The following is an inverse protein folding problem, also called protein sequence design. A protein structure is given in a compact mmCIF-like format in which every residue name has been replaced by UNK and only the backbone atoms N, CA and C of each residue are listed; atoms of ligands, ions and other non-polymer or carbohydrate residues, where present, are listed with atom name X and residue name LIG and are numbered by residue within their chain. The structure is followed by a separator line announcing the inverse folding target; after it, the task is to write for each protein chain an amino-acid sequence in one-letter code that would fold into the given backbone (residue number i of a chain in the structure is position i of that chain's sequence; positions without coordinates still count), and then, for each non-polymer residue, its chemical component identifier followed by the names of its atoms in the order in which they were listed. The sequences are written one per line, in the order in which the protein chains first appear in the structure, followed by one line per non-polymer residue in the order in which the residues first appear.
data_IF_647057904906
#
_entry.id   IF_647057904906
#
_cell.length_a   1.000
_cell.length_b   1.000
_cell.length_c   1.000
_cell.angle_alpha   90.00
_cell.angle_beta   90.00
_cell.angle_gamma   90.00
#
_symmetry.space_group_name_H-M   'P 1'
#
loop_
_entity.id
_entity.type
_entity.pdbx_description
1 polymer ?
#
# COMPACT_ATOMS: atom_id res chain seq x y z
N UNK A 1 28.86 21.66 20.30
CA UNK A 1 26.74 21.50 20.79
C UNK A 1 26.39 21.77 19.82
N UNK A 2 26.60 20.99 18.72
CA UNK A 2 25.98 21.19 17.58
C UNK A 2 24.16 21.74 17.53
N UNK A 3 23.86 22.91 17.53
CA UNK A 3 22.45 22.85 17.51
C UNK A 3 21.64 22.10 16.10
N UNK A 4 21.51 20.83 16.32
CA UNK A 4 20.53 20.60 15.62
C UNK A 4 19.30 21.72 15.28
N UNK A 5 19.06 22.71 14.19
CA UNK A 5 17.94 22.91 13.55
C UNK A 5 16.63 21.54 13.81
N UNK A 6 15.63 22.74 14.46
CA UNK A 6 14.33 21.29 14.27
C UNK A 6 14.49 21.48 12.76
N UNK A 7 14.40 20.18 12.25
CA UNK A 7 13.80 19.68 11.13
C UNK A 7 12.25 19.73 11.00
N UNK A 8 11.81 20.79 9.93
CA UNK A 8 10.86 21.42 10.18
C UNK A 8 9.61 20.23 9.38
N UNK A 9 8.41 20.17 9.92
CA UNK A 9 7.32 19.60 9.25
C UNK A 9 7.83 19.73 7.48
N UNK A 10 7.66 20.89 7.23
CA UNK A 10 8.22 20.84 5.52
C UNK A 10 8.97 20.15 4.79
N UNK A 11 10.28 19.88 5.79
CA UNK A 11 11.12 19.33 5.37
C UNK A 11 11.43 17.93 5.15
N UNK A 12 10.30 17.11 6.40
CA UNK A 12 10.38 15.89 6.64
C UNK A 12 9.21 15.23 5.46
N UNK A 13 8.10 16.51 4.77
CA UNK A 13 7.51 16.07 3.96
C UNK A 13 7.76 16.14 2.41
N UNK A 14 9.27 17.08 2.06
CA UNK A 14 9.93 17.20 1.30
C UNK A 14 10.48 15.55 0.79
N UNK A 15 11.25 15.31 1.84
CA UNK A 15 12.25 14.37 2.14
C UNK A 15 11.24 13.12 1.97
N UNK A 16 10.03 12.65 2.10
CA UNK A 16 8.77 11.49 1.64
C UNK A 16 8.28 11.54 0.72
N UNK A 17 7.99 13.18 0.16
CA UNK A 17 7.70 13.55 -1.23
C UNK A 17 8.92 12.96 -2.03
N UNK A 18 9.76 13.24 -1.72
CA UNK A 18 11.44 13.08 -2.79
C UNK A 18 11.39 11.77 -2.99
N UNK A 19 11.41 10.65 -1.43
CA UNK A 19 11.75 9.47 -1.95
C UNK A 19 10.51 8.37 -2.35
N UNK A 20 9.17 9.31 -2.59
CA UNK A 20 7.99 8.66 -3.02
C UNK A 20 8.31 8.46 -4.75
N UNK A 21 8.91 10.29 -5.00
CA UNK A 21 9.31 10.35 -6.84
C UNK A 21 10.25 9.34 -6.92
N UNK A 22 11.65 9.54 -6.41
CA UNK A 22 12.37 8.31 -6.44
C UNK A 22 12.25 6.64 -6.54
N UNK A 23 11.23 6.42 -5.65
CA UNK A 23 10.68 5.37 -5.64
C UNK A 23 9.71 5.16 -7.20
N UNK A 24 9.21 5.91 -7.09
CA UNK A 24 8.42 5.98 -8.62
C UNK A 24 9.10 6.04 -9.98
N UNK A 25 10.13 7.21 -9.61
CA UNK A 25 10.95 6.96 -10.98
C UNK A 25 11.97 5.70 -11.33
N UNK A 26 12.31 4.87 -10.37
CA UNK A 26 12.97 3.52 -10.54
C UNK A 26 12.12 2.50 -10.68
N UNK A 27 10.83 2.75 -9.80
CA UNK A 27 9.93 1.59 -10.39
C UNK A 27 9.77 1.41 -11.67
N UNK A 28 9.79 2.68 -12.22
CA UNK A 28 8.84 3.44 -13.66
C UNK A 28 10.63 2.91 -14.67
N UNK A 29 12.17 3.06 -14.12
CA UNK A 29 13.25 2.38 -15.13
C UNK A 29 13.17 1.03 -15.01
N UNK A 30 12.80 0.38 -13.54
CA UNK A 30 13.30 -1.05 -13.68
C UNK A 30 12.20 -1.86 -14.50
N UNK A 31 10.53 -1.17 -15.03
CA UNK A 31 10.07 -1.52 -16.10
C UNK A 31 10.00 -0.98 -17.15
N UNK A 32 11.45 -0.52 -17.20
CA UNK A 32 11.23 0.06 -18.70
C UNK A 32 12.47 -0.93 -19.27
N UNK A 33 13.48 -1.11 -18.12
CA UNK A 33 14.83 -2.15 -18.30
C UNK A 33 14.89 -3.38 -18.12
N UNK A 34 13.58 -3.98 -17.01
CA UNK A 34 13.29 -5.02 -17.04
C UNK A 34 12.25 -6.12 -18.37
N UNK A 35 11.28 -4.81 -18.80
CA UNK A 35 10.14 -4.82 -19.69
C UNK A 35 10.56 -4.45 -21.35
N UNK A 36 11.64 -3.68 -21.34
CA UNK A 36 11.72 -3.72 -22.94
C UNK A 36 12.34 -5.18 -23.89
N UNK A 37 12.96 -6.17 -22.83
CA UNK A 37 13.67 -6.97 -23.74
C UNK A 37 12.42 -7.73 -23.77
N UNK A 38 11.59 -7.82 -22.60
CA UNK A 38 10.64 -9.49 -22.36
C UNK A 38 9.15 -8.92 -23.16
N UNK A 39 8.71 -8.40 -23.30
CA UNK A 39 7.18 -7.68 -23.57
C UNK A 39 7.09 -6.97 -25.03
N UNK A 40 7.86 -7.27 -26.00
CA UNK A 40 7.91 -6.07 -27.45
C UNK A 40 6.72 -6.79 -28.03
N UNK A 41 5.59 -7.57 -27.35
CA UNK A 41 4.66 -8.23 -28.09
C UNK A 41 3.07 -7.92 -27.09
N UNK A 42 3.16 -7.79 -25.90
CA UNK A 42 1.81 -7.07 -25.56
C UNK A 42 2.04 -6.14 -24.30
N UNK A 43 1.87 -4.46 -24.77
CA UNK A 43 2.41 -3.60 -23.93
C UNK A 43 0.90 -3.05 -22.96
N UNK A 44 0.08 -4.01 -22.52
CA UNK A 44 -0.98 -3.32 -22.20
C UNK A 44 -0.84 -3.06 -20.47
N UNK A 45 0.01 -4.29 -19.95
CA UNK A 45 0.16 -4.45 -18.74
C UNK A 45 0.97 -3.14 -18.25
N UNK A 46 1.86 -2.91 -18.63
CA UNK A 46 3.44 -2.01 -18.51
C UNK A 46 2.46 -0.57 -18.29
N UNK A 47 1.48 -0.53 -20.08
CA UNK A 47 0.97 1.21 -20.18
C UNK A 47 -0.13 1.32 -18.56
N UNK A 48 -0.45 0.45 -18.23
CA UNK A 48 -1.34 0.28 -16.80
C UNK A 48 -0.65 0.69 -15.79
N UNK A 49 0.44 0.08 -16.08
CA UNK A 49 1.34 -0.01 -14.35
C UNK A 49 2.11 1.57 -14.50
N UNK A 50 2.55 1.98 -16.14
CA UNK A 50 3.48 3.51 -15.88
C UNK A 50 2.18 4.06 -15.60
N UNK A 51 1.18 4.08 -16.35
CA UNK A 51 0.16 5.04 -16.12
C UNK A 51 -0.60 5.70 -14.62
N UNK A 52 -0.65 4.38 -14.02
CA UNK A 52 -0.67 4.53 -12.28
C UNK A 52 0.53 5.06 -11.65
N UNK A 53 1.62 4.86 -11.87
CA UNK A 53 3.16 5.53 -11.33
C UNK A 53 2.86 6.92 -12.01
N UNK A 54 2.72 6.96 -13.29
CA UNK A 54 2.08 9.00 -13.31
C UNK A 54 1.06 9.56 -12.41
N UNK A 55 0.00 8.61 -12.70
CA UNK A 55 -1.04 9.38 -11.89
C UNK A 55 -0.86 9.42 -10.21
N UNK A 56 -0.40 8.70 -9.95
CA UNK A 56 0.21 8.80 -8.50
C UNK A 56 1.41 10.19 -8.06
N UNK A 57 2.23 10.05 -9.25
CA UNK A 57 3.16 11.17 -9.16
C UNK A 57 2.40 12.54 -8.87
N UNK A 58 1.73 12.24 -10.44
CA UNK A 58 0.76 13.75 -10.53
C UNK A 58 0.22 13.98 -9.06
N UNK A 59 -0.85 13.18 -8.60
CA UNK A 59 -1.48 13.34 -7.23
C UNK A 59 -1.06 13.78 -6.29
N UNK A 60 0.15 13.32 -6.37
CA UNK A 60 1.43 13.89 -4.81
C UNK A 60 1.73 15.10 -5.38
N UNK A 61 2.16 15.77 -6.24
CA UNK A 61 1.77 17.01 -6.38
C UNK A 61 1.04 17.91 -6.29
N UNK A 62 -0.22 17.50 -6.98
CA UNK A 62 -1.49 18.39 -6.97
C UNK A 62 -1.63 18.32 -5.27
N UNK A 63 -1.22 17.30 -4.73
CA UNK A 63 -1.81 17.50 -3.21
C UNK A 63 -0.95 18.28 -2.62
N UNK A 64 0.20 18.67 -2.94
CA UNK A 64 1.52 19.13 -2.38
C UNK A 64 1.20 20.70 -2.77
N UNK A 65 0.91 20.94 -3.79
CA UNK A 65 0.47 22.45 -3.98
C UNK A 65 -1.25 22.71 -3.80
N UNK A 66 -2.06 22.51 -3.26
CA UNK A 66 -3.14 22.55 -2.24
C UNK A 66 -2.89 22.83 -1.10
N UNK A 67 -1.91 21.87 -0.59
CA UNK A 67 -1.78 22.03 1.08
C UNK A 67 -1.01 23.51 1.28
N UNK A 68 -0.59 23.97 0.39
CA UNK A 68 0.17 25.54 0.51
C UNK A 68 1.34 25.59 2.22
N UNK A 69 1.81 24.09 2.18
CA UNK A 69 2.72 23.43 3.30
C UNK A 69 1.84 23.95 4.85
N UNK A 70 0.36 23.55 4.80
CA UNK A 70 -0.18 23.66 5.80
C UNK A 70 -0.35 22.40 6.73
N UNK A 71 0.68 21.45 5.83
CA UNK A 71 0.70 20.58 6.55
C UNK A 71 -0.67 19.39 7.68
N UNK A 72 -1.71 19.73 6.68
CA UNK A 72 -2.97 18.68 6.98
C UNK A 72 -2.49 17.30 7.15
N UNK A 73 -3.11 16.26 7.64
CA UNK A 73 -2.69 15.22 8.03
C UNK A 73 -3.47 14.61 6.93
N UNK A 74 -4.73 14.47 6.00
CA UNK A 74 -5.27 14.01 5.18
C UNK A 74 -5.01 14.27 4.21
N UNK A 75 -3.86 15.40 3.63
CA UNK A 75 -3.25 15.60 2.28
C UNK A 75 -2.04 14.67 2.61
N UNK A 76 -1.45 14.30 4.14
CA UNK A 76 -0.30 14.02 3.75
C UNK A 76 -0.82 11.71 3.97
N UNK A 77 -1.83 11.78 4.18
CA UNK A 77 -2.36 10.53 4.08
C UNK A 77 -2.57 10.08 2.60
N UNK A 78 -3.21 10.92 1.84
CA UNK A 78 -3.48 10.71 0.19
C UNK A 78 -1.86 10.30 -0.86
N UNK A 79 -1.39 11.41 -0.12
CA UNK A 79 0.14 11.42 -0.69
C UNK A 79 0.91 9.83 -0.37
N UNK A 80 0.51 9.69 0.88
CA UNK A 80 1.44 8.17 1.36
C UNK A 80 0.32 7.10 0.50
N UNK A 81 -1.05 7.08 0.72
CA UNK A 81 -1.76 6.15 0.10
C UNK A 81 -1.59 5.99 -1.26
N UNK A 82 -1.36 7.42 -2.17
CA UNK A 82 -1.04 7.41 -3.23
C UNK A 82 0.60 6.18 -3.80
N UNK A 83 1.48 6.68 -2.59
CA UNK A 83 2.71 6.11 -3.01
C UNK A 83 2.49 4.31 -2.74
N UNK A 84 2.00 3.66 -1.99
CA UNK A 84 1.87 2.49 -1.44
C UNK A 84 1.07 1.64 -2.19
N UNK A 85 0.06 2.18 -3.24
CA UNK A 85 -0.68 1.96 -3.98
C UNK A 85 0.38 2.04 -5.25
N UNK A 86 1.47 2.39 -5.67
CA UNK A 86 1.83 2.25 -6.81
C UNK A 86 2.67 1.38 -6.87
N UNK A 87 3.82 0.92 -4.75
CA UNK A 87 3.99 -0.14 -5.43
C UNK A 87 3.93 -1.31 -5.09
N UNK A 88 2.13 -1.10 -4.49
CA UNK A 88 1.25 -2.43 -4.59
C UNK A 88 1.38 -3.20 -6.49
N UNK A 89 0.97 -1.96 -7.04
CA UNK A 89 0.83 -2.31 -8.52
C UNK A 89 2.07 -3.32 -9.16
N UNK A 90 3.47 -2.23 -8.62
CA UNK A 90 4.63 -2.90 -9.57
C UNK A 90 4.42 -4.19 -8.90
N UNK A 91 4.98 -4.01 -7.58
CA UNK A 91 4.85 -5.50 -7.12
C UNK A 91 3.81 -6.99 -7.25
N UNK A 92 3.03 -6.38 -7.44
CA UNK A 92 1.88 -7.01 -8.05
C UNK A 92 2.05 -7.44 -9.52
N UNK A 93 2.19 -6.38 -10.18
CA UNK A 93 3.08 -6.59 -11.50
C UNK A 93 3.83 -7.39 -11.46
N UNK A 94 4.89 -7.60 -10.93
CA UNK A 94 6.11 -8.46 -11.11
C UNK A 94 6.07 -9.94 -10.73
N UNK A 95 5.17 -9.90 -9.35
CA UNK A 95 4.77 -10.84 -9.13
C UNK A 95 3.61 -11.97 -9.58
N UNK A 96 2.42 -11.89 -9.95
CA UNK A 96 1.53 -12.67 -10.26
C UNK A 96 1.23 -12.30 -11.53
N UNK A 97 0.73 -10.91 -12.22
CA UNK A 97 0.53 -10.63 -12.91
C UNK A 97 1.33 -10.80 -14.50
N UNK A 98 2.86 -10.96 -14.27
CA UNK A 98 3.77 -10.80 -15.07
C UNK A 98 4.17 -12.72 -15.08
N UNK A 99 3.88 -13.62 -14.11
CA UNK A 99 3.64 -14.83 -13.95
C UNK A 99 2.49 -14.95 -15.40
N UNK A 100 1.26 -14.39 -14.84
CA UNK A 100 -0.13 -15.05 -15.82
C UNK A 100 0.36 -14.65 -17.27
N UNK A 101 0.61 -13.78 -17.48
CA UNK A 101 0.37 -13.66 -18.90
C UNK A 101 1.78 -14.00 -19.71
N UNK A 102 3.45 -14.06 -19.09
CA UNK A 102 4.53 -14.77 -19.49
C UNK A 102 4.19 -16.50 -19.48
N UNK A 103 3.65 -16.61 -18.72
CA UNK A 103 3.39 -18.56 -18.61
C UNK A 103 2.41 -19.43 -19.52
N UNK A 104 3.13 -19.85 -20.53
CA UNK A 104 2.33 -20.33 -21.94
C UNK A 104 1.12 -21.28 -20.37
N UNK A 105 0.12 -21.00 -20.27
CA UNK A 105 -0.69 -22.01 -19.71
C UNK A 105 -2.37 -21.61 -20.10
N UNK A 106 -3.24 -22.93 -19.99
CA UNK A 106 -4.46 -23.18 -20.47
C UNK A 106 -5.41 -22.06 -20.43
N UNK A 107 -5.97 -21.73 -20.52
CA UNK A 107 -6.98 -20.61 -20.31
C UNK A 107 -7.86 -20.81 -18.87
N UNK A 108 -8.26 -21.48 -18.84
CA UNK A 108 -9.06 -22.45 -17.52
C UNK A 108 -7.98 -21.55 -16.18
N UNK A 109 -6.78 -22.52 -16.35
CA UNK A 109 -5.81 -22.50 -14.85
C UNK A 109 -5.58 -20.54 -15.01
N UNK A 110 -5.34 -20.16 -16.19
CA UNK A 110 -5.17 -18.94 -16.19
C UNK A 110 -5.86 -17.87 -15.41
N UNK A 111 -6.77 -18.27 -15.84
CA UNK A 111 -8.35 -17.67 -15.34
C UNK A 111 -8.80 -18.08 -13.52
N UNK A 112 -8.02 -19.20 -12.95
CA UNK A 112 -8.63 -19.37 -11.52
C UNK A 112 -6.99 -18.96 -10.83
N UNK A 113 -5.94 -18.34 -11.38
CA UNK A 113 -4.64 -17.91 -10.76
C UNK A 113 -5.11 -16.47 -10.92
N UNK A 114 -5.61 -15.78 -11.60
CA UNK A 114 -6.31 -14.18 -11.62
C UNK A 114 -7.37 -13.95 -10.57
N UNK A 115 -8.84 -15.38 -11.07
CA UNK A 115 -9.92 -14.69 -10.10
C UNK A 115 -9.10 -15.29 -8.08
N UNK A 116 -8.53 -15.98 -8.00
CA UNK A 116 -7.69 -16.15 -6.76
C UNK A 116 -6.82 -14.87 -6.25
N UNK A 117 -5.98 -14.54 -7.29
CA UNK A 117 -5.04 -13.62 -6.98
C UNK A 117 -6.27 -12.13 -6.49
N UNK A 118 -6.74 -11.78 -7.37
CA UNK A 118 -7.93 -10.53 -7.25
C UNK A 118 -8.78 -10.73 -5.86
N UNK A 119 -9.47 -12.01 -5.66
CA UNK A 119 -10.19 -12.41 -4.66
C UNK A 119 -9.64 -12.61 -3.31
N UNK A 120 -8.07 -12.83 -3.23
CA UNK A 120 -7.12 -12.78 -1.76
C UNK A 120 -6.99 -11.57 -1.58
N UNK A 121 -6.71 -10.48 -2.88
CA UNK A 121 -6.30 -8.68 -2.23
C UNK A 121 -7.78 -8.55 -1.79
N UNK A 122 -8.86 -8.62 -2.45
CA UNK A 122 -9.98 -8.08 -2.19
C UNK A 122 -10.47 -8.35 -0.59
N UNK A 123 -10.29 -9.89 -0.21
CA UNK A 123 -10.59 -10.66 0.89
C UNK A 123 -9.40 -9.74 2.15
N UNK A 124 -8.38 -9.53 1.85
CA UNK A 124 -7.46 -9.15 2.58
C UNK A 124 -7.81 -7.69 2.66
N UNK A 125 -7.53 -6.84 2.03
CA UNK A 125 -8.35 -5.42 2.32
C UNK A 125 -9.68 -5.07 2.96
N UNK A 126 -10.62 -5.84 3.24
CA UNK A 126 -11.97 -6.35 3.50
C UNK A 126 -11.41 -6.11 4.89
N UNK A 127 -10.66 -7.36 5.22
CA UNK A 127 -10.09 -7.80 6.60
C UNK A 127 -9.38 -7.03 7.54
N UNK A 128 -8.43 -6.57 6.63
CA UNK A 128 -7.31 -5.40 7.41
C UNK A 128 -8.41 -4.00 7.60
N UNK A 129 -9.17 -3.44 6.74
CA UNK A 129 -10.22 -2.72 7.12
C UNK A 129 -11.06 -2.47 8.09
N UNK A 130 -11.90 -4.02 8.37
CA UNK A 130 -12.44 -4.21 9.45
C UNK A 130 -11.81 -4.20 10.67
N UNK A 131 -10.35 -4.90 10.82
CA UNK A 131 -9.55 -4.17 11.88
C UNK A 131 -9.20 -2.63 12.11
N UNK A 132 -9.21 -2.21 11.62
CA UNK A 132 -8.46 -0.92 11.52
C UNK A 132 -9.47 0.21 12.13
N UNK A 133 -10.75 -0.34 11.10
CA UNK A 133 -12.06 0.37 11.97
C UNK A 133 -12.47 -0.03 13.10
N UNK A 134 -12.22 -1.17 13.20
CA UNK A 134 -12.34 -1.70 14.91
C UNK A 134 -11.94 -0.68 16.12
N UNK A 135 -10.75 -1.05 15.18
CA UNK A 135 -9.71 -0.01 16.46
C UNK A 135 -10.11 1.19 16.43
N UNK A 136 -9.68 2.02 15.33
CA UNK A 136 -10.38 3.36 15.16
C UNK A 136 -11.69 3.80 15.90
N UNK A 137 -12.80 2.75 16.22
CA UNK A 137 -14.28 2.43 16.75
C UNK A 137 -13.86 2.84 18.35
N UNK A 138 -12.96 3.10 19.04
CA UNK A 138 -12.97 2.83 20.29
C UNK A 138 -12.06 4.14 20.89
N UNK A 139 -12.93 4.91 21.41
CA UNK A 139 -12.95 6.42 21.89
C UNK A 139 -11.72 6.62 22.83
N UNK A 140 -11.57 5.77 23.77
CA UNK A 140 -9.36 5.64 24.20
C UNK A 140 -8.47 5.94 23.03
N UNK A 141 -8.60 5.08 21.98
CA UNK A 141 -7.89 5.52 20.65
C UNK A 141 -7.85 6.70 20.16
N UNK A 142 -9.13 7.35 19.76
CA UNK A 142 -9.26 8.69 19.49
C UNK A 142 -8.26 9.43 20.36
N UNK A 143 -8.80 9.81 21.54
CA UNK A 143 -8.43 10.38 22.42
C UNK A 143 -6.79 10.69 22.72
N UNK A 144 -6.29 9.24 22.65
CA UNK A 144 -4.76 9.23 22.86
C UNK A 144 -4.16 9.79 21.84
N UNK A 145 -4.51 9.50 20.23
CA UNK A 145 -4.31 9.78 19.24
C UNK A 145 -4.07 11.15 18.39
N UNK A 146 -5.20 11.47 19.12
CA UNK A 146 -5.65 12.95 18.18
C UNK A 146 -5.54 14.16 19.96
N UNK A 147 -4.68 14.82 20.26
CA UNK A 147 -4.81 15.64 21.13
C UNK A 147 -5.45 17.15 20.51
N UNK A 148 -6.93 17.71 21.11
CA UNK A 148 -7.38 18.81 20.90
C UNK A 148 -6.32 19.65 21.36
N UNK A 149 -5.57 20.54 20.59
CA UNK A 149 -4.62 21.67 20.67
C UNK A 149 -5.20 23.24 20.93
N UNK A 150 -6.46 23.06 20.99
CA UNK A 150 -7.20 24.55 21.33
C UNK A 150 -8.32 24.70 20.02
N UNK A 151 -7.06 25.42 18.81
CA UNK A 151 -6.88 25.70 17.61
C UNK A 151 -7.05 24.58 16.45
N UNK A 152 -6.69 23.42 17.05
CA UNK A 152 -6.29 22.33 15.71
C UNK A 152 -6.05 21.03 16.83
N UNK A 153 -6.10 19.97 15.89
CA UNK A 153 -6.46 18.63 16.50
C UNK A 153 -4.96 18.39 16.10
N UNK A 154 -4.04 17.77 17.04
CA UNK A 154 -2.69 16.99 16.58
C UNK A 154 -2.69 15.80 16.84
N UNK A 155 -1.97 15.47 16.04
CA UNK A 155 -1.66 13.71 15.33
C UNK A 155 -0.31 13.26 15.87
N UNK A 156 -0.18 12.43 17.04
CA UNK A 156 1.05 12.09 17.29
C UNK A 156 1.59 11.05 16.26
N UNK A 157 2.92 10.75 15.93
CA UNK A 157 3.20 9.98 14.98
C UNK A 157 3.48 8.48 15.98
N UNK A 158 3.51 8.93 17.39
CA UNK A 158 3.58 7.45 18.58
C UNK A 158 2.34 6.78 18.58
N UNK A 159 0.99 7.50 18.25
CA UNK A 159 -0.16 6.88 18.07
C UNK A 159 0.11 5.68 16.73
N UNK A 160 0.56 6.04 15.72
CA UNK A 160 0.66 4.81 14.62
C UNK A 160 1.61 3.91 14.88
N UNK A 161 2.01 4.06 16.03
CA UNK A 161 2.80 2.51 16.45
C UNK A 161 2.38 2.24 17.15
N UNK A 162 1.14 2.43 18.18
CA UNK A 162 0.46 2.15 19.21
C UNK A 162 -0.69 1.42 18.66
N UNK A 163 -1.08 2.02 17.18
CA UNK A 163 -2.11 1.09 16.67
C UNK A 163 -1.51 -0.18 15.92
N UNK A 164 -0.41 -0.19 15.51
CA UNK A 164 0.47 -1.27 15.31
C UNK A 164 0.39 -2.02 16.12
N UNK A 165 0.73 -2.31 17.21
CA UNK A 165 0.17 -3.14 18.43
C UNK A 165 -0.42 -3.60 18.91
N UNK A 166 -1.53 -2.63 19.28
CA UNK A 166 -3.01 -2.91 18.91
C UNK A 166 -3.74 -3.76 18.16
N UNK A 167 -3.56 -3.42 16.79
CA UNK A 167 -4.37 -4.64 15.99
C UNK A 167 -3.34 -5.71 15.61
N UNK A 168 -2.27 -5.69 16.76
CA UNK A 168 -1.27 -7.20 16.34
C UNK A 168 -1.84 -8.39 17.89
N UNK A 169 -2.63 -7.33 18.61
CA UNK A 169 -3.04 -8.26 19.73
C UNK A 169 -4.33 -8.57 19.48
N UNK A 170 -5.12 -8.87 18.73
CA UNK A 170 -6.32 -9.72 18.30
C UNK A 170 -5.90 -11.25 18.41
N UNK A 171 -6.86 -12.49 18.72
CA UNK A 171 -6.63 -13.30 19.15
C UNK A 171 -6.10 -14.27 18.08
N UNK A 172 -5.59 -15.80 18.54
CA UNK A 172 -5.14 -16.55 17.51
C UNK A 172 -5.90 -16.74 16.34
N UNK A 173 -7.00 -16.99 16.62
CA UNK A 173 -7.83 -17.39 15.11
C UNK A 173 -7.78 -16.17 14.29
N UNK A 174 -7.60 -15.05 14.46
CA UNK A 174 -7.93 -13.49 13.41
C UNK A 174 -6.40 -14.20 12.83
N UNK A 175 -5.32 -14.03 13.40
CA UNK A 175 -4.18 -14.17 12.97
C UNK A 175 -3.96 -15.76 12.10
N UNK A 176 -4.41 -16.80 12.59
CA UNK A 176 -4.43 -18.04 11.41
C UNK A 176 -5.46 -17.49 9.94
N UNK A 177 -6.63 -17.23 10.26
CA UNK A 177 -7.44 -16.58 8.80
C UNK A 177 -5.98 -15.96 8.09
N UNK A 178 -6.04 -14.21 8.13
CA UNK A 178 -4.64 -14.25 7.74
C UNK A 178 -3.60 -14.16 7.16
N UNK A 179 -2.65 -15.45 8.06
CA UNK A 179 -1.40 -16.78 7.23
C UNK A 179 -2.69 -17.21 6.29
N UNK A 180 -3.96 -17.84 6.47
CA UNK A 180 -4.66 -18.54 5.28
C UNK A 180 -4.54 -17.61 4.52
N UNK A 181 -5.34 -16.69 4.45
CA UNK A 181 -5.47 -15.76 3.10
C UNK A 181 -4.07 -15.55 2.51
N UNK A 182 -2.73 -15.25 3.06
CA UNK A 182 -1.99 -14.56 2.67
C UNK A 182 -1.01 -15.81 1.91
N UNK A 183 -1.07 -17.07 2.20
CA UNK A 183 -0.90 -18.09 1.59
C UNK A 183 -1.73 -19.26 0.50
N UNK A 184 -3.13 -18.91 1.00
CA UNK A 184 -3.99 -19.46 -0.22
C UNK A 184 -3.46 -18.95 -1.34
N UNK A 185 -3.12 -17.76 -2.43
CA UNK A 185 -2.92 -17.46 -3.37
C UNK A 185 -1.55 -18.34 -3.78
N UNK A 186 -0.46 -18.06 -3.47
CA UNK A 186 0.60 -19.01 -3.36
C UNK A 186 0.87 -20.36 -3.50
N UNK A 187 -0.42 -21.12 -2.85
CA UNK A 187 -0.65 -22.46 -2.76
C UNK A 187 -1.27 -22.73 -4.08
N UNK A 188 -2.14 -22.08 -4.64
CA UNK A 188 -2.84 -22.11 -5.77
C UNK A 188 -2.21 -22.45 -7.11
N UNK A 189 -0.60 -20.87 -7.31
CA UNK A 189 0.19 -20.78 -7.87
C UNK A 189 1.17 -21.93 -7.81
N UNK A 190 1.11 -22.66 -6.80
CA UNK A 190 1.93 -23.88 -6.73
C UNK A 190 1.20 -24.75 -7.14
N UNK A 191 -0.08 -25.21 -6.94
CA UNK A 191 -0.98 -26.41 -7.30
C UNK A 191 -1.19 -26.42 -8.83
N UNK A 192 -1.27 -25.31 -9.52
CA UNK A 192 -1.12 -25.16 -10.95
C UNK A 192 -0.12 -25.82 -11.37
N UNK A 193 1.25 -25.27 -11.22
CA UNK A 193 2.80 -25.97 -11.65
C UNK A 193 2.73 -27.46 -11.68
N UNK A 194 2.49 -28.17 -10.16
CA UNK A 194 2.35 -29.39 -10.12
C UNK A 194 1.18 -29.77 -11.04
N UNK A 195 0.26 -29.57 -11.48
CA UNK A 195 -1.40 -30.14 -12.33
C UNK A 195 -0.71 -29.69 -14.09
N UNK A 196 0.34 -28.72 -14.45
CA UNK A 196 0.57 -28.25 -15.68
C UNK A 196 2.34 -28.48 -15.93
N UNK A 197 2.28 -29.29 -16.94
CA UNK A 197 3.57 -29.21 -17.37
C UNK A 197 4.33 -28.37 -17.96
N UNK A 198 4.97 -27.01 -17.53
CA UNK A 198 5.15 -25.09 -17.60
C UNK A 198 6.68 -25.68 -18.11
N UNK A 199 7.33 -25.22 -18.73
CA UNK A 199 8.63 -24.35 -19.18
C UNK A 199 9.38 -24.70 -17.91
N UNK A 200 10.57 -25.19 -17.76
CA UNK A 200 11.80 -24.65 -16.81
C UNK A 200 11.67 -22.96 -15.91
N UNK A 201 11.73 -22.04 -17.55
CA UNK A 201 11.75 -20.66 -17.24
C UNK A 201 10.39 -19.81 -16.64
N UNK A 202 9.67 -20.96 -16.28
CA UNK A 202 8.36 -20.28 -15.88
C UNK A 202 8.75 -21.03 -13.79
N UNK A 203 9.61 -21.69 -13.91
CA UNK A 203 10.04 -21.77 -12.02
C UNK A 203 10.43 -20.36 -11.60
N UNK A 204 11.07 -19.53 -12.47
CA UNK A 204 12.01 -18.54 -11.79
C UNK A 204 10.56 -17.56 -11.61
N UNK A 205 9.76 -17.53 -12.34
CA UNK A 205 9.02 -16.55 -12.28
C UNK A 205 7.86 -16.98 -10.99
N UNK A 206 7.36 -18.22 -11.16
CA UNK A 206 6.67 -18.75 -9.87
C UNK A 206 7.04 -18.38 -8.30
N UNK A 207 9.00 -18.66 -8.61
CA UNK A 207 9.08 -18.32 -7.14
C UNK A 207 9.14 -16.72 -6.77
N UNK A 208 10.13 -16.26 -7.77
CA UNK A 208 9.46 -14.32 -7.68
C UNK A 208 7.71 -13.63 -7.07
N UNK A 209 7.05 -14.94 -8.09
CA UNK A 209 5.28 -14.79 -7.53
C UNK A 209 5.19 -15.05 -6.27
N UNK A 210 5.52 -16.58 -5.62
CA UNK A 210 5.56 -16.67 -4.41
C UNK A 210 5.54 -16.06 -3.48
N UNK A 211 6.97 -15.81 -3.36
CA UNK A 211 7.85 -14.65 -3.08
C UNK A 211 7.11 -12.99 -2.45
N UNK A 212 7.03 -12.36 -3.85
CA UNK A 212 6.30 -11.28 -3.90
C UNK A 212 4.77 -11.02 -3.58
N UNK A 213 4.11 -11.87 -3.92
CA UNK A 213 2.54 -12.04 -3.60
C UNK A 213 2.67 -11.79 -1.76
N UNK A 214 2.89 -12.21 -0.83
CA UNK A 214 2.84 -11.76 0.26
C UNK A 214 3.26 -10.23 0.70
N UNK A 215 4.31 -9.53 0.14
CA UNK A 215 4.68 -8.38 0.10
C UNK A 215 3.57 -7.59 -0.32
N UNK A 216 3.00 -7.98 -1.75
CA UNK A 216 1.98 -6.92 -2.18
C UNK A 216 0.57 -6.67 -1.70
N UNK A 217 0.36 -7.80 -0.82
CA UNK A 217 -0.84 -7.94 0.27
C UNK A 217 -0.50 -7.28 1.95
N UNK A 218 0.85 -6.94 1.87
CA UNK A 218 1.11 -6.31 2.97
C UNK A 218 1.43 -4.82 2.39
N UNK A 219 1.85 -4.21 1.32
CA UNK A 219 1.23 -2.75 0.93
C UNK A 219 -0.28 -2.49 0.94
N UNK A 220 -0.36 -3.24 -0.23
CA UNK A 220 -2.10 -2.78 0.03
C UNK A 220 -3.05 -2.67 1.68
N UNK A 221 -2.34 -3.54 3.03
CA UNK A 221 -2.87 -3.48 3.78
C UNK A 221 -2.31 -1.97 4.97
N UNK A 222 -0.85 -1.38 4.58
CA UNK A 222 -0.61 -0.35 4.58
C UNK A 222 -1.33 0.67 3.81
N UNK A 223 -1.86 0.49 2.51
CA UNK A 223 -2.74 1.49 1.84
C UNK A 223 -3.97 2.08 2.67
N UNK A 224 -4.95 0.78 2.96
CA UNK A 224 -5.87 0.42 3.66
C UNK A 224 -5.58 1.54 5.06
N UNK A 225 -4.66 1.48 5.56
CA UNK A 225 -4.43 1.52 7.09
C UNK A 225 -4.40 3.24 6.68
N UNK A 226 -3.44 3.75 6.14
CA UNK A 226 -3.48 5.21 5.59
C UNK A 226 -4.44 5.90 5.41
N UNK A 227 -5.49 4.99 4.32
CA UNK A 227 -6.87 5.50 4.30
C UNK A 227 -7.71 5.64 5.11
N UNK A 228 -7.60 4.89 6.33
CA UNK A 228 -8.59 4.78 7.29
C UNK A 228 -7.99 6.19 8.53
N UNK A 229 -6.78 5.34 8.50
CA UNK A 229 -5.76 6.53 9.77
C UNK A 229 -6.10 8.03 9.22
N UNK A 230 -5.16 8.14 8.23
CA UNK A 230 -4.77 9.64 7.99
C UNK A 230 -5.52 10.39 6.72
N UNK A 231 -6.68 10.09 6.44
CA UNK A 231 -7.92 10.34 5.33
C UNK A 231 -9.16 10.66 6.00
N UNK A 232 -10.03 9.06 6.08
CA UNK A 232 -10.83 8.96 6.79
C UNK A 232 -11.37 9.37 8.18
N UNK A 233 -10.40 9.25 9.01
CA UNK A 233 -10.71 9.27 10.42
C UNK A 233 -10.19 11.40 10.42
N UNK A 234 -9.50 11.58 9.95
CA UNK A 234 -9.07 13.01 10.40
C UNK A 234 -10.09 14.27 9.63
N UNK A 235 -10.75 13.70 8.46
CA UNK A 235 -11.88 14.53 7.56
C UNK A 235 -12.91 14.00 8.93
N UNK A 236 -13.64 13.24 9.46
CA UNK A 236 -14.72 13.00 10.18
C UNK A 236 -14.13 13.91 11.36
N UNK A 237 -13.46 13.49 12.09
CA UNK A 237 -12.92 14.91 12.99
C UNK A 237 -12.88 16.50 12.68
N UNK A 238 -12.38 16.50 11.47
CA UNK A 238 -12.81 18.12 11.35
C UNK A 238 -13.88 18.67 10.83
N UNK A 239 -14.94 17.50 10.37
CA UNK A 239 -16.61 17.99 10.03
C UNK A 239 -16.82 18.15 11.45
N UNK A 240 -17.20 17.11 12.52
CA UNK A 240 -17.75 17.20 13.88
C UNK A 240 -17.04 18.13 14.78
N UNK A 241 -15.84 18.57 15.19
CA UNK A 241 -14.79 19.43 16.09
C UNK A 241 -14.75 20.80 15.02
N UNK A 242 -14.96 20.83 13.94
CA UNK A 242 -14.44 22.32 12.96
C UNK A 242 -13.20 22.79 12.65
N UNK A 243 -12.51 21.81 13.44
CA UNK A 243 -10.97 22.60 13.43
C UNK A 243 -10.41 21.23 12.39
N UNK A 244 -9.16 22.06 11.98
CA UNK A 244 -8.37 21.69 10.79
C UNK A 244 -7.39 20.26 11.77
N UNK A 245 -6.89 19.31 11.43
CA UNK A 245 -6.27 18.14 11.66
C UNK A 245 -4.98 18.19 10.99
N UNK A 246 -3.82 18.38 12.03
CA UNK A 246 -2.31 18.39 11.50
C UNK A 246 -1.26 17.64 12.34
N UNK A 247 -0.56 17.55 11.31
CA UNK A 247 1.07 16.51 12.06
C UNK A 247 1.46 17.04 13.31
N UNK A 248 1.48 16.80 14.25
CA UNK A 248 3.13 17.48 15.04
C UNK A 248 4.45 16.27 14.55
N UNK A 249 5.23 17.25 15.11
CA UNK A 249 6.54 17.12 15.39
C UNK A 249 6.77 16.58 16.88
N UNK A 250 6.69 15.47 17.44
CA UNK A 250 7.13 15.09 18.35
C UNK A 250 8.73 15.25 18.44
#
# INVERSE_FOLDING_TARGET
METTEPCTIHDRYLAIFKANLLAGAFLIGCAVVIGSPLFRDDPLLWKIAAGVALATSIGQVAAWRVDDGHGRLWLYGVAAVLANASIYVWIAGISWMFYVSSTPMPSTLRAVCIAVAVTGTLLWVVMTARQVSAVLGRPEFIVQAFRDAGSEIQYSLSAMQQLSTLSNHRGPITRITQGLVLFATPAVFLAVRIRAPLPASADLLLFSTVLLTPCSLFFAGLAVKGILLMIVTPRRLERVHGKPVTLMDD
#
